data_IF_896222875566
#
_entry.id   IF_896222875566
#
_cell.length_a   1.000
_cell.length_b   1.000
_cell.length_c   1.000
_cell.angle_alpha   90.00
_cell.angle_beta   90.00
_cell.angle_gamma   90.00
#
_symmetry.space_group_name_H-M   'P 1'
#
loop_
_entity.id
_entity.type
_entity.pdbx_description
1 polymer ?
#
# COMPACT_ATOMS: atom_id res chain seq x y z
N UNK A 1 23.16 5.61 -0.10
CA UNK A 1 22.23 5.98 -0.92
C UNK A 1 21.11 5.60 -0.19
N UNK A 2 19.63 6.67 -0.58
CA UNK A 2 18.72 6.18 0.40
C UNK A 2 17.49 5.70 -1.00
N UNK A 3 16.55 4.61 -0.28
CA UNK A 3 15.66 4.16 -0.88
C UNK A 3 14.24 4.69 -0.78
N UNK A 4 13.23 4.06 -1.97
CA UNK A 4 12.36 3.98 -1.29
C UNK A 4 11.74 2.66 -1.61
N UNK A 5 10.46 2.12 -0.92
CA UNK A 5 9.77 1.08 -1.02
C UNK A 5 8.35 1.33 -1.48
N UNK A 6 8.34 0.83 -2.36
CA UNK A 6 6.94 1.80 -3.33
C UNK A 6 5.89 0.46 -3.41
N UNK A 7 6.32 -0.88 -2.92
CA UNK A 7 4.98 -1.95 -2.48
C UNK A 7 5.20 -2.67 -1.56
N UNK A 8 4.86 -2.24 -0.07
CA UNK A 8 5.13 -3.13 0.50
C UNK A 8 3.80 -3.46 1.73
N UNK A 9 3.54 -4.46 2.42
CA UNK A 9 2.55 -4.76 3.26
C UNK A 9 2.46 -4.60 4.85
N UNK A 10 3.27 -4.12 5.35
CA UNK A 10 3.41 -3.94 6.60
C UNK A 10 2.80 -3.29 7.60
N UNK A 11 1.37 -3.62 7.05
CA UNK A 11 -0.07 -2.96 7.81
C UNK A 11 -0.25 -4.26 8.33
N UNK A 12 0.01 -3.66 10.03
CA UNK A 12 -1.06 -5.35 10.89
C UNK A 12 -2.35 -5.48 10.65
N UNK A 13 -2.20 -6.86 10.11
CA UNK A 13 -3.67 -7.14 10.28
C UNK A 13 -4.47 -7.18 9.37
N UNK A 14 -4.11 -6.18 8.52
CA UNK A 14 -4.88 -5.72 7.21
C UNK A 14 -5.53 -6.37 5.86
N UNK A 15 -3.95 -7.19 5.50
CA UNK A 15 -3.83 -8.12 4.30
C UNK A 15 -3.09 -8.78 4.74
N UNK A 16 -2.79 -10.10 3.63
CA UNK A 16 -1.51 -11.24 4.08
C UNK A 16 -0.20 -10.54 4.47
N UNK A 17 0.07 -9.31 4.69
CA UNK A 17 1.78 -8.97 4.97
C UNK A 17 1.92 -8.89 6.56
N UNK A 18 1.86 -8.13 7.13
CA UNK A 18 1.99 -8.28 8.84
C UNK A 18 1.00 -8.74 9.82
N UNK A 19 1.15 -9.89 10.14
CA UNK A 19 -0.06 -10.49 11.09
C UNK A 19 -0.48 -9.43 12.17
N UNK A 20 0.53 -8.73 12.65
CA UNK A 20 0.55 -8.03 14.04
C UNK A 20 1.44 -7.10 14.05
N UNK A 21 1.50 -6.21 15.01
CA UNK A 21 2.53 -4.96 15.15
C UNK A 21 3.59 -5.32 15.42
N UNK A 22 4.14 -6.17 16.19
CA UNK A 22 5.34 -6.61 16.35
C UNK A 22 6.18 -7.05 14.89
N UNK A 23 5.54 -7.92 14.37
CA UNK A 23 5.96 -8.33 13.04
C UNK A 23 5.84 -6.90 11.76
N UNK A 24 4.80 -6.20 12.00
CA UNK A 24 4.81 -4.61 10.95
C UNK A 24 6.80 -3.99 11.70
N UNK A 25 6.45 -3.80 12.90
CA UNK A 25 7.63 -2.97 13.67
C UNK A 25 9.11 -3.51 13.50
N UNK A 26 9.28 -5.04 13.16
CA UNK A 26 10.23 -5.98 12.86
C UNK A 26 10.97 -5.65 11.16
N UNK A 27 9.43 -5.90 10.35
CA UNK A 27 9.58 -5.57 8.91
C UNK A 27 10.15 -3.93 8.90
N UNK A 28 9.83 -3.15 9.38
CA UNK A 28 10.28 -2.07 9.07
C UNK A 28 11.57 -1.40 9.97
N UNK A 29 12.45 -2.21 10.83
CA UNK A 29 13.40 -2.31 11.25
C UNK A 29 14.28 -3.11 9.85
N UNK A 30 13.99 -4.02 9.86
CA UNK A 30 14.76 -4.42 8.29
C UNK A 30 14.68 -3.41 7.36
N UNK A 31 13.80 -2.83 6.80
CA UNK A 31 13.89 -1.74 5.87
C UNK A 31 14.88 -0.56 5.99
N UNK A 32 14.90 0.29 7.33
CA UNK A 32 15.56 1.02 7.62
C UNK A 32 17.27 0.47 7.73
N UNK A 33 17.37 -1.17 8.09
CA UNK A 33 19.20 -1.05 7.90
C UNK A 33 19.31 -1.94 6.51
N UNK A 34 18.17 -1.90 5.50
CA UNK A 34 18.44 -1.72 4.32
C UNK A 34 18.63 -0.25 3.32
N UNK A 35 18.66 0.51 4.13
CA UNK A 35 18.87 1.89 3.90
C UNK A 35 17.71 2.49 2.79
N UNK A 36 16.36 1.45 3.29
CA UNK A 36 14.71 2.86 2.76
C UNK A 36 14.56 3.67 4.23
N UNK A 37 14.60 4.65 3.26
CA UNK A 37 13.79 6.00 4.21
C UNK A 37 12.38 6.24 4.19
N UNK A 38 11.68 5.63 3.10
CA UNK A 38 10.12 5.84 2.73
C UNK A 38 9.78 4.50 2.67
N UNK A 39 8.42 4.14 3.00
CA UNK A 39 7.81 2.61 2.56
C UNK A 39 6.19 3.69 2.11
N UNK A 40 5.75 3.34 1.11
CA UNK A 40 4.53 3.50 0.50
C UNK A 40 3.80 2.10 1.35
N UNK A 41 2.87 2.22 2.26
CA UNK A 41 2.11 0.94 2.49
C UNK A 41 1.34 0.81 1.37
N UNK A 42 0.96 -0.03 1.10
CA UNK A 42 0.01 -0.64 -0.10
C UNK A 42 -0.60 -1.83 0.00
N UNK A 43 -1.63 -1.51 1.10
CA UNK A 43 -2.55 -2.82 1.20
C UNK A 43 -3.25 -3.62 -0.27
N UNK A 44 -3.63 -4.55 -0.35
CA UNK A 44 -4.80 -5.54 -0.69
C UNK A 44 -5.51 -4.33 -1.01
N UNK A 45 -6.55 -3.53 -1.88
CA UNK A 45 -7.96 -3.12 -1.97
C UNK A 45 -8.91 -4.05 -2.79
N UNK A 46 -9.77 -4.58 -2.31
CA UNK A 46 -10.81 -5.15 -3.36
C UNK A 46 -10.50 -6.47 -4.16
N UNK A 47 -9.70 -7.20 -3.56
CA UNK A 47 -8.92 -8.43 -4.24
C UNK A 47 -10.24 -9.39 -4.45
N UNK A 48 -11.10 -9.96 -3.84
CA UNK A 48 -11.34 -10.40 -3.16
C UNK A 48 -11.76 -11.33 -1.95
N UNK A 49 -10.62 -10.91 -1.59
CA UNK A 49 -9.98 -11.65 -0.09
C UNK A 49 -10.24 -10.77 0.84
N UNK A 50 -9.02 -9.09 0.64
CA UNK A 50 -9.28 -8.04 1.36
C UNK A 50 -10.14 -6.80 0.95
N UNK A 51 -10.40 -6.07 1.66
CA UNK A 51 -11.58 -4.96 1.59
C UNK A 51 -10.75 -3.73 2.38
N UNK A 52 -9.70 -3.18 1.74
CA UNK A 52 -9.03 -2.45 2.27
C UNK A 52 -9.83 -0.64 1.82
N UNK A 53 -10.56 -0.19 2.80
CA UNK A 53 -11.04 1.10 2.27
C UNK A 53 -9.88 2.34 2.74
N UNK A 54 -9.71 3.57 1.86
CA UNK A 54 -8.84 4.44 1.78
C UNK A 54 -8.38 4.60 3.21
N UNK A 55 -9.91 5.34 3.84
CA UNK A 55 -9.95 5.42 5.26
C UNK A 55 -9.59 4.82 6.37
N UNK A 56 -9.64 3.51 6.43
CA UNK A 56 -9.01 2.42 7.24
C UNK A 56 -7.72 2.31 6.91
N UNK A 57 -7.33 2.50 6.09
CA UNK A 57 -5.42 2.62 5.25
C UNK A 57 -5.13 3.55 6.30
N UNK A 58 -5.70 4.89 5.93
CA UNK A 58 -5.21 6.17 6.25
C UNK A 58 -5.16 5.92 7.59
N UNK A 59 -6.16 5.48 8.65
CA UNK A 59 -6.17 4.92 10.20
C UNK A 59 -4.90 3.94 10.62
N UNK A 60 -4.83 3.23 9.83
CA UNK A 60 -3.92 2.26 10.25
C UNK A 60 -2.37 2.47 9.99
N UNK A 61 -2.11 3.18 8.99
CA UNK A 61 -0.70 4.02 8.85
C UNK A 61 -0.38 5.20 9.78
N UNK A 62 -1.67 5.69 10.23
CA UNK A 62 -1.32 6.77 11.45
C UNK A 62 -1.01 6.24 13.20
N UNK A 63 -1.94 5.10 13.12
CA UNK A 63 -1.05 4.12 14.04
C UNK A 63 0.26 3.51 13.75
N UNK A 64 0.21 3.22 13.15
CA UNK A 64 2.20 2.10 12.67
C UNK A 64 2.90 3.60 12.71
N UNK A 65 2.74 4.82 12.55
CA UNK A 65 3.58 5.55 12.42
C UNK A 65 4.11 6.00 13.86
N UNK A 66 2.66 6.10 14.75
CA UNK A 66 2.79 6.25 16.22
C UNK A 66 3.69 5.23 17.28
N UNK A 67 3.14 3.56 16.67
CA UNK A 67 4.12 3.05 16.85
C UNK A 67 5.79 3.16 16.53
N UNK A 68 6.16 3.07 15.26
CA UNK A 68 7.41 3.88 14.87
C UNK A 68 7.78 4.69 15.75
N UNK A 69 7.56 5.89 15.89
CA UNK A 69 8.16 7.29 17.07
C UNK A 69 8.66 6.31 18.23
N UNK A 70 7.20 5.56 18.88
CA UNK A 70 7.68 5.09 19.98
C UNK A 70 8.43 4.08 20.12
N UNK A 71 9.22 3.63 19.24
CA UNK A 71 10.09 2.06 18.52
C UNK A 71 11.49 2.56 18.33
N UNK A 72 11.82 4.01 18.09
CA UNK A 72 13.01 4.61 17.45
C UNK A 72 13.25 4.24 16.43
N UNK A 73 11.92 4.05 15.37
CA UNK A 73 12.19 3.71 13.76
C UNK A 73 12.04 4.71 12.67
N UNK A 74 13.35 5.02 12.06
CA UNK A 74 13.30 6.37 11.23
C UNK A 74 13.09 5.74 9.91
N UNK A 75 11.71 5.82 9.70
CA UNK A 75 10.96 4.88 8.20
C UNK A 75 9.85 6.09 8.36
N UNK A 76 9.90 6.94 7.25
CA UNK A 76 8.67 7.66 6.83
C UNK A 76 7.85 6.71 5.98
N UNK A 77 6.56 6.75 6.64
CA UNK A 77 5.49 5.78 5.99
C UNK A 77 4.31 6.77 5.14
N UNK A 78 4.30 6.31 3.98
CA UNK A 78 3.26 7.02 2.75
C UNK A 78 1.97 6.05 3.08
N UNK A 79 1.11 6.57 2.59
CA UNK A 79 -0.43 5.88 2.29
C UNK A 79 -0.36 5.35 1.02
N UNK A 80 -0.95 3.94 0.30
CA UNK A 80 -0.80 3.68 -0.83
C UNK A 80 -2.42 2.24 -0.69
N UNK A 81 -2.57 2.00 -2.46
CA UNK A 81 -3.36 0.54 -2.07
C UNK A 81 -2.48 -0.03 -3.16
N UNK A 82 -2.78 -1.47 -3.42
CA UNK A 82 -2.81 -2.47 -4.20
C UNK A 82 -3.94 -2.64 -4.71
N UNK A 83 -4.21 -1.81 -6.12
CA UNK A 83 -5.47 -1.93 -6.38
C UNK A 83 -5.81 -3.33 -7.46
N UNK A 84 -6.82 -3.95 -7.33
CA UNK A 84 -6.92 -5.01 -7.95
C UNK A 84 -8.17 -4.14 -9.33
N UNK A 85 -7.05 -4.98 -10.07
CA UNK A 85 -8.09 -4.44 -11.64
C UNK A 85 -9.39 -5.04 -11.94
N UNK A 86 -10.35 -4.04 -11.74
CA UNK A 86 -11.75 -4.39 -12.28
C UNK A 86 -12.30 -3.09 -13.27
N UNK A 87 -13.58 -3.35 -13.73
CA UNK A 87 -13.94 -2.44 -14.31
C UNK A 87 -14.50 -0.91 -13.94
N UNK A 88 -14.38 -1.16 -12.65
CA UNK A 88 -14.70 -0.47 -11.38
C UNK A 88 -13.31 0.48 -10.95
N UNK A 89 -12.25 0.00 -11.42
CA UNK A 89 -10.67 0.46 -10.42
C UNK A 89 -10.85 2.31 -11.11
N UNK A 90 -10.89 2.78 -12.06
CA UNK A 90 -10.56 4.28 -12.18
C UNK A 90 -11.87 4.86 -11.54
N UNK A 91 -12.59 4.39 -11.60
CA UNK A 91 -14.05 5.16 -10.43
C UNK A 91 -13.13 4.83 -8.78
N UNK A 92 -13.33 4.65 -8.20
CA UNK A 92 -12.12 3.93 -7.23
C UNK A 92 -11.55 5.08 -6.82
N UNK A 93 -10.23 5.13 -7.79
CA UNK A 93 -9.21 5.98 -7.90
C UNK A 93 -9.74 7.41 -7.91
N UNK A 94 -10.65 7.25 -8.79
CA UNK A 94 -10.98 9.20 -9.22
C UNK A 94 -11.96 9.93 -7.61
N UNK A 95 -12.74 8.57 -7.26
CA UNK A 95 -13.79 9.01 -6.01
C UNK A 95 -12.58 9.08 -4.94
N UNK A 96 -11.85 8.33 -4.81
CA UNK A 96 -10.67 8.35 -3.08
C UNK A 96 -11.16 7.37 -2.50
N UNK A 97 -11.81 5.97 -3.25
CA UNK A 97 -11.77 4.85 -2.56
C UNK A 97 -10.65 4.10 -2.36
N UNK A 98 -10.26 3.91 -3.41
CA UNK A 98 -8.58 3.54 -3.29
C UNK A 98 -7.55 4.66 -3.11
N UNK A 99 -6.66 4.35 -3.10
CA UNK A 99 -5.96 5.26 -2.61
C UNK A 99 -4.63 5.28 -3.60
N UNK A 100 -4.36 6.26 -4.24
CA UNK A 100 -3.16 6.86 -5.18
C UNK A 100 -1.90 6.60 -4.10
N UNK A 101 -0.72 6.73 -4.91
CA UNK A 101 0.98 6.59 -4.05
C UNK A 101 0.79 8.00 -3.69
N UNK A 102 1.54 8.12 -1.95
CA UNK A 102 0.55 8.79 -1.16
C UNK A 102 0.12 9.97 -1.15
N UNK A 103 -1.49 9.30 -1.87
CA UNK A 103 -3.15 9.98 -2.04
C UNK A 103 -2.52 11.48 -2.96
N UNK A 104 -1.65 11.68 -3.57
CA UNK A 104 -1.38 12.91 -4.63
C UNK A 104 -2.26 12.64 -6.14
N UNK A 105 -2.76 11.91 -6.46
CA UNK A 105 -3.61 11.36 -7.39
C UNK A 105 -3.05 11.14 -8.74
N UNK A 106 -1.77 10.68 -8.74
CA UNK A 106 -0.57 10.86 -10.35
C UNK A 106 -0.58 9.36 -10.64
N UNK A 107 -0.53 8.82 -9.50
CA UNK A 107 -0.17 7.24 -9.57
C UNK A 107 -0.57 6.53 -8.76
N UNK A 108 -1.20 4.84 -9.44
CA UNK A 108 -1.72 4.16 -8.62
C UNK A 108 -0.77 2.83 -8.81
N UNK A 109 -0.75 2.05 -7.54
CA UNK A 109 -0.19 0.70 -7.95
C UNK A 109 -1.22 -0.36 -8.44
N UNK A 110 -1.34 -1.42 -9.58
CA UNK A 110 -2.00 -2.02 -10.11
C UNK A 110 -1.98 -3.89 -9.93
N UNK A 111 -2.76 -4.22 -9.01
CA UNK A 111 -2.57 -5.53 -9.27
C UNK A 111 -3.11 -6.02 -10.75
N UNK A 112 -2.72 -6.89 -11.20
CA UNK A 112 -3.87 -7.65 -12.37
C UNK A 112 -3.73 -8.65 -12.19
N UNK A 113 -5.94 -9.18 -12.39
CA UNK A 113 -6.12 -10.81 -12.25
C UNK A 113 -5.06 -12.04 -13.08
N UNK A 114 -4.69 -12.80 -11.91
CA UNK A 114 -3.92 -14.21 -11.74
C UNK A 114 -4.10 -14.76 -12.73
N UNK A 115 -5.22 -15.01 -13.45
CA UNK A 115 -5.76 -15.72 -14.38
C UNK A 115 -6.23 -15.20 -15.88
N UNK A 116 -5.91 -14.10 -16.12
CA UNK A 116 -6.88 -13.02 -17.37
C UNK A 116 -6.05 -11.65 -17.46
N UNK A 117 -5.61 -11.61 -18.69
CA UNK A 117 -4.95 -10.43 -18.81
C UNK A 117 -6.22 -9.47 -19.46
N UNK A 118 -6.83 -8.48 -18.64
CA UNK A 118 -8.12 -7.77 -19.24
C UNK A 118 -7.89 -7.18 -21.27
N UNK A 119 -9.29 -6.98 -21.49
CA UNK A 119 -8.98 -6.73 -22.81
C UNK A 119 -9.08 -5.03 -22.75
N UNK A 120 -8.36 -4.55 -23.89
CA UNK A 120 -8.11 -3.37 -23.63
C UNK A 120 -6.98 -3.00 -22.76
N UNK A 121 -5.82 -3.36 -21.91
CA UNK A 121 -5.22 -3.36 -21.30
C UNK A 121 -3.67 -2.68 -22.00
N UNK A 122 -3.64 -3.14 -23.04
CA UNK A 122 -2.49 -2.63 -23.82
C UNK A 122 -3.13 -0.95 -24.70
N UNK A 123 -4.25 -0.60 -24.64
CA UNK A 123 -4.93 0.63 -24.48
C UNK A 123 -4.16 1.87 -23.71
N UNK A 124 -3.97 1.31 -22.69
CA UNK A 124 -3.74 1.94 -21.23
C UNK A 124 -2.32 2.94 -21.30
N UNK A 125 -1.20 2.26 -22.52
CA UNK A 125 -0.20 2.76 -22.97
C UNK A 125 0.06 4.15 -24.07
N UNK A 126 -1.47 4.18 -24.42
CA UNK A 126 -1.26 5.47 -25.16
C UNK A 126 -1.69 6.76 -24.87
#
# INVERSE_FOLDING_TARGET
MKFIDCHNHSLPSIDDGAENMTMALDMLRIAQKDHISDVILTPHHLNGAFKNHANEVRTSVETLRTACIQNNIQVDLHVGSEVHLTHETVEQLVSGEALTYCDHGQAALIELPKHSIPLGLSLIHI
#
